data_IF_768451136132
#
_entry.id   IF_768451136132
#
_cell.length_a   1.000
_cell.length_b   1.000
_cell.length_c   1.000
_cell.angle_alpha   90.00
_cell.angle_beta   90.00
_cell.angle_gamma   90.00
#
_symmetry.space_group_name_H-M   'P 1'
#
loop_
_entity.id
_entity.type
_entity.pdbx_description
1 polymer ?
#
# COMPACT_ATOMS: atom_id res chain seq x y z
N UNK A 1 -39.39 7.30 -17.09
CA UNK A 1 -39.25 6.47 -16.26
C UNK A 1 -37.89 5.85 -15.97
N UNK A 2 -37.18 6.00 -16.84
CA UNK A 2 -35.10 6.49 -16.62
C UNK A 2 -35.04 7.88 -15.36
N UNK A 3 -35.32 8.60 -15.73
CA UNK A 3 -35.14 9.84 -14.89
C UNK A 3 -35.78 10.30 -13.75
N UNK A 4 -36.91 9.37 -13.17
CA UNK A 4 -37.17 9.63 -11.67
C UNK A 4 -36.25 8.57 -10.82
N UNK A 5 -36.42 7.24 -11.18
CA UNK A 5 -34.85 6.47 -10.21
C UNK A 5 -33.98 7.23 -9.91
N UNK A 6 -33.26 8.13 -11.31
CA UNK A 6 -32.12 8.81 -10.63
C UNK A 6 -31.77 9.99 -9.92
N UNK A 7 -33.59 10.75 -10.17
CA UNK A 7 -33.89 11.86 -8.79
C UNK A 7 -33.85 10.96 -7.82
N UNK A 8 -34.62 9.96 -7.48
CA UNK A 8 -34.37 9.69 -6.15
C UNK A 8 -33.35 9.34 -5.80
N UNK A 9 -32.53 8.82 -6.65
CA UNK A 9 -31.20 8.15 -6.05
C UNK A 9 -30.19 9.28 -5.82
N UNK A 10 -30.43 10.59 -6.47
CA UNK A 10 -29.84 11.88 -6.24
C UNK A 10 -30.21 12.36 -4.64
N UNK A 11 -31.42 12.19 -4.31
CA UNK A 11 -31.89 13.06 -3.27
C UNK A 11 -31.63 12.11 -2.00
N UNK A 12 -31.19 10.83 -1.96
CA UNK A 12 -31.54 9.93 -1.32
C UNK A 12 -29.64 10.50 -0.47
N UNK A 13 -28.64 10.08 -1.86
CA UNK A 13 -27.36 10.89 -1.55
C UNK A 13 -27.22 11.92 -1.20
N UNK A 14 -27.86 13.33 -1.27
CA UNK A 14 -27.57 14.46 -0.56
C UNK A 14 -28.01 14.04 0.61
N UNK A 15 -29.57 13.48 1.30
CA UNK A 15 -29.85 13.46 2.66
C UNK A 15 -28.65 12.68 3.28
N UNK A 16 -28.06 11.68 2.76
CA UNK A 16 -27.03 10.89 3.26
C UNK A 16 -25.79 11.70 3.87
N UNK A 17 -24.66 12.30 2.80
CA UNK A 17 -23.85 12.48 2.55
C UNK A 17 -23.96 14.74 2.39
N UNK A 18 -24.84 14.72 3.00
CA UNK A 18 -24.82 16.44 2.95
C UNK A 18 -25.92 17.03 1.34
N UNK A 19 -25.79 18.32 1.61
CA UNK A 19 -26.08 19.41 0.16
C UNK A 19 -25.44 18.79 -0.51
N UNK A 20 -23.84 18.59 -1.21
CA UNK A 20 -23.15 18.52 -2.22
C UNK A 20 -22.89 16.64 -2.56
N UNK A 21 -23.70 15.81 -2.00
CA UNK A 21 -24.23 14.70 -1.99
C UNK A 21 -22.55 13.98 -2.91
N UNK A 22 -22.08 13.59 -1.93
CA UNK A 22 -20.28 13.11 -1.88
C UNK A 22 -19.30 14.08 -2.92
N UNK A 23 -20.27 15.46 -3.74
CA UNK A 23 -19.33 15.98 -4.57
C UNK A 23 -17.89 17.06 -4.12
N UNK A 24 -18.15 17.31 -2.69
CA UNK A 24 -17.54 18.10 -1.69
C UNK A 24 -16.17 16.76 -0.75
N UNK A 25 -15.61 16.88 -2.17
CA UNK A 25 -14.22 15.65 -1.91
C UNK A 25 -13.66 15.68 -3.25
N UNK A 26 -13.63 16.65 -4.04
CA UNK A 26 -12.43 16.38 -4.70
C UNK A 26 -11.34 16.23 -4.34
N UNK A 27 -10.72 15.05 -4.09
CA UNK A 27 -9.63 14.37 -3.64
C UNK A 27 -8.47 15.01 -4.54
N UNK A 28 -8.42 16.56 -4.76
CA UNK A 28 -7.23 16.93 -5.20
C UNK A 28 -5.86 16.77 -4.03
N UNK A 29 -5.24 15.75 -4.12
CA UNK A 29 -4.12 16.01 -3.78
C UNK A 29 -2.66 15.81 -4.75
N UNK A 30 -2.52 17.40 -4.78
CA UNK A 30 -1.07 17.47 -5.78
C UNK A 30 0.18 16.86 -5.44
N UNK A 31 -0.30 15.22 -5.90
CA UNK A 31 1.24 14.48 -6.00
C UNK A 31 0.53 13.09 -6.93
N UNK A 32 1.73 12.97 -7.58
CA UNK A 32 1.67 11.56 -8.44
C UNK A 32 0.90 10.39 -7.91
N UNK A 33 -0.59 10.60 -7.66
CA UNK A 33 -1.09 9.50 -7.24
C UNK A 33 -1.21 8.43 -7.68
N UNK A 34 -0.41 7.87 -8.95
CA UNK A 34 -0.07 6.37 -9.21
C UNK A 34 0.88 6.45 -8.83
N UNK A 35 1.99 6.88 -8.79
CA UNK A 35 3.39 6.34 -7.68
C UNK A 35 2.94 6.09 -5.96
N UNK A 36 2.32 7.24 -5.45
CA UNK A 36 1.97 6.65 -3.95
C UNK A 36 0.64 5.47 -3.90
N UNK A 37 0.02 5.06 -5.11
CA UNK A 37 -0.98 3.84 -5.00
C UNK A 37 0.16 2.27 -4.72
N UNK A 38 1.25 2.83 -6.35
CA UNK A 38 2.08 1.54 -6.08
C UNK A 38 2.89 1.10 -5.21
N UNK A 39 3.32 2.31 -4.68
CA UNK A 39 4.03 1.90 -3.36
C UNK A 39 3.27 1.50 -2.13
N UNK A 40 2.01 1.97 -1.86
CA UNK A 40 0.99 1.49 -1.00
C UNK A 40 0.41 -0.57 -1.31
N UNK A 41 0.72 -0.69 -2.99
CA UNK A 41 0.38 -2.02 -2.93
C UNK A 41 1.55 -2.69 -2.90
N UNK A 42 3.03 -2.18 -3.07
CA UNK A 42 3.44 -2.89 -2.63
C UNK A 42 4.33 -3.19 -0.92
N UNK A 43 3.93 -1.99 0.07
CA UNK A 43 4.02 -2.28 1.38
C UNK A 43 3.07 -3.40 1.42
N UNK A 44 1.72 -3.62 1.15
CA UNK A 44 1.19 -4.55 1.74
C UNK A 44 1.15 -6.20 0.91
N UNK A 45 2.06 -5.85 -0.18
CA UNK A 45 2.88 -6.91 -0.63
C UNK A 45 3.55 -7.48 -0.04
N UNK A 46 4.57 -6.70 0.67
CA UNK A 46 5.84 -7.40 1.56
C UNK A 46 4.91 -7.88 3.18
N UNK A 47 4.05 -7.19 3.36
CA UNK A 47 3.46 -7.44 4.51
C UNK A 47 1.92 -8.66 4.69
N UNK A 48 2.84 -9.30 3.47
CA UNK A 48 2.20 -10.86 3.34
C UNK A 48 -0.23 -9.79 3.28
N UNK A 49 -0.12 -9.34 3.40
CA UNK A 49 -1.72 -8.54 2.46
C UNK A 49 -1.99 -8.82 1.41
N UNK A 50 -1.48 -8.98 0.10
CA UNK A 50 -1.51 -9.19 -0.74
C UNK A 50 -0.47 -9.97 -1.44
N UNK A 51 -0.85 -11.19 -2.22
CA UNK A 51 0.03 -11.83 -3.25
C UNK A 51 0.87 -10.82 -4.48
N UNK A 52 1.89 -11.30 -5.23
CA UNK A 52 2.49 -10.92 -6.35
C UNK A 52 1.68 -10.99 -7.29
N UNK A 53 0.69 -12.03 -7.54
CA UNK A 53 -0.93 -11.53 -8.48
C UNK A 53 -1.68 -10.55 -8.62
N UNK A 54 -1.60 -10.60 -7.10
CA UNK A 54 -3.00 -9.53 -7.00
C UNK A 54 -2.38 -8.21 -7.46
N UNK A 55 -0.91 -8.03 -6.93
CA UNK A 55 -0.20 -6.48 -7.64
C UNK A 55 -0.52 -6.62 -8.72
N UNK A 56 0.60 -7.36 -9.04
CA UNK A 56 0.58 -6.98 -10.82
C UNK A 56 -0.88 -7.25 -11.23
N UNK A 57 -1.80 -7.39 -11.56
CA UNK A 57 -3.10 -7.48 -11.61
C UNK A 57 -3.48 -5.79 -11.00
N UNK A 58 -3.63 -5.55 -10.21
CA UNK A 58 -3.84 -4.01 -9.76
C UNK A 58 -3.09 -3.15 -10.61
N UNK A 59 -1.98 -3.24 -10.68
CA UNK A 59 -0.58 -2.28 -10.73
C UNK A 59 -0.83 -1.82 -12.85
N UNK A 60 -1.31 -3.32 -12.74
CA UNK A 60 -0.58 -3.63 -14.51
C UNK A 60 0.21 -3.93 -14.73
N UNK A 61 1.51 -4.35 -13.67
CA UNK A 61 2.94 -4.77 -14.06
C UNK A 61 3.32 -5.85 -13.88
N UNK A 62 4.27 -6.40 -14.61
CA UNK A 62 4.64 -7.76 -14.93
C UNK A 62 5.10 -8.23 -13.23
N UNK A 63 4.89 -9.34 -12.91
CA UNK A 63 5.40 -10.46 -11.83
C UNK A 63 6.96 -9.52 -11.83
N UNK A 64 7.97 -9.67 -12.64
CA UNK A 64 9.13 -9.38 -11.89
C UNK A 64 9.60 -8.22 -11.66
N UNK A 65 8.79 -6.80 -12.33
CA UNK A 65 8.65 -5.42 -11.86
C UNK A 65 8.24 -5.75 -10.67
N UNK A 66 6.90 -6.13 -10.08
CA UNK A 66 6.46 -5.69 -8.92
C UNK A 66 7.53 -6.74 -8.18
N UNK A 67 8.85 -7.87 -7.86
CA UNK A 67 9.29 -8.23 -7.35
C UNK A 67 10.45 -7.92 -7.13
N UNK A 68 10.97 -6.44 -8.12
CA UNK A 68 12.31 -5.70 -7.93
C UNK A 68 11.60 -4.76 -7.22
N UNK A 69 10.57 -4.35 -7.17
CA UNK A 69 9.82 -3.04 -6.99
C UNK A 69 10.16 -3.48 -4.87
N UNK A 70 9.36 -4.60 -4.71
CA UNK A 70 9.46 -5.09 -3.36
C UNK A 70 10.79 -5.07 -2.61
N UNK A 71 12.05 -5.69 -3.63
CA UNK A 71 13.37 -5.58 -2.74
C UNK A 71 14.02 -4.54 -2.82
N UNK A 72 13.28 -3.61 -3.56
CA UNK A 72 14.14 -1.98 -3.71
C UNK A 72 13.09 -1.32 -2.70
N UNK A 73 12.10 -1.84 -2.32
CA UNK A 73 11.10 -1.76 -1.20
C UNK A 73 12.33 -2.03 0.61
N UNK A 74 11.93 -3.28 0.23
CA UNK A 74 13.00 -3.83 1.52
C UNK A 74 13.85 -3.46 1.71
N UNK A 75 14.88 -2.89 0.53
CA UNK A 75 16.21 -1.92 0.96
C UNK A 75 16.32 -0.61 1.32
N UNK A 76 14.82 0.12 0.99
CA UNK A 76 15.09 1.49 1.35
C UNK A 76 14.72 1.27 2.72
N UNK A 77 14.36 0.36 3.53
CA UNK A 77 13.67 0.34 5.36
C UNK A 77 14.93 0.30 5.94
N UNK A 78 14.99 1.43 6.64
CA UNK A 78 16.32 1.34 7.48
C UNK A 78 16.19 0.34 8.73
N UNK A 79 17.05 -0.54 8.60
CA UNK A 79 17.29 -1.67 9.56
C UNK A 79 16.89 -1.24 10.63
N UNK A 80 16.31 -1.84 11.61
CA UNK A 80 15.97 -2.01 13.35
C UNK A 80 17.39 -1.81 14.11
N UNK A 81 17.25 -1.26 15.04
CA UNK A 81 18.44 -0.59 15.41
C UNK A 81 18.61 -2.73 16.46
N UNK A 82 17.55 -3.35 16.54
CA UNK A 82 17.63 -4.90 16.86
C UNK A 82 18.73 -5.43 16.12
N UNK A 83 17.52 -5.47 14.72
CA UNK A 83 18.55 -5.86 13.33
C UNK A 83 20.07 -5.90 13.39
N UNK A 84 20.63 -4.57 13.24
CA UNK A 84 21.61 -3.91 13.47
C UNK A 84 22.75 -4.78 14.90
N UNK A 85 21.92 -4.95 15.61
CA UNK A 85 22.55 -5.76 17.05
C UNK A 85 23.04 -7.13 16.77
N UNK A 86 22.37 -7.27 16.22
CA UNK A 86 21.94 -8.89 15.52
C UNK A 86 23.36 -9.26 14.79
N UNK A 87 23.24 -8.38 13.72
CA UNK A 87 24.51 -8.11 12.53
C UNK A 87 25.94 -8.49 13.28
N UNK A 88 25.77 -7.36 14.18
CA UNK A 88 27.01 -7.22 14.73
C UNK A 88 27.72 -7.75 16.11
N UNK A 89 26.79 -8.26 16.45
CA UNK A 89 27.12 -9.27 17.66
C UNK A 89 26.78 -10.09 17.35
N UNK A 90 27.81 -11.43 17.13
CA UNK A 90 27.73 -12.78 16.51
C UNK A 90 27.96 -13.49 17.85
N UNK A 91 26.97 -13.87 18.81
CA UNK A 91 27.18 -14.78 19.69
C UNK A 91 28.44 -15.69 20.37
N UNK A 92 29.10 -14.40 21.51
CA UNK A 92 30.32 -14.97 22.00
C UNK A 92 30.63 -16.57 21.15
N UNK A 93 31.63 -16.58 21.06
CA UNK A 93 32.40 -17.79 20.79
C UNK A 93 32.34 -18.73 22.24
N UNK A 94 31.26 -20.02 22.12
CA UNK A 94 32.23 -20.80 23.00
C UNK A 94 33.37 -21.02 23.77
N UNK A 95 33.91 -20.50 24.56
CA UNK A 95 35.56 -20.73 24.75
C UNK A 95 35.15 -21.80 25.68
N UNK A 96 35.39 -23.37 25.03
CA UNK A 96 35.42 -24.47 25.68
C UNK A 96 37.19 -24.60 26.25
N UNK A 97 37.43 -24.49 26.85
CA UNK A 97 38.82 -24.36 27.63
C UNK A 97 38.78 -25.81 28.70
N UNK A 98 39.40 -26.21 28.41
CA UNK A 98 40.28 -27.69 29.51
C UNK A 98 39.39 -27.94 30.04
#
# INVERSE_FOLDING_TARGET
>A
MQSDARARAWETRRKKYGSTGHARGAYGHGGDHVASMQALLIRLHEEGVLSEGQVAKATGLHRITVRKMADDYRNSIPETKEQVRARVMPQGGEHNGN
#
